data_IF_767327134066
#
_entry.id   IF_767327134066
#
_cell.length_a   1.000
_cell.length_b   1.000
_cell.length_c   1.000
_cell.angle_alpha   90.00
_cell.angle_beta   90.00
_cell.angle_gamma   90.00
#
_symmetry.space_group_name_H-M   'P 1'
#
loop_
_entity.id
_entity.type
_entity.pdbx_description
1 polymer ?
#
# COMPACT_ATOMS: atom_id res chain seq x y z
N UNK A 1 17.27 -19.20 -12.34
CA UNK A 1 16.42 -18.31 -13.22
C UNK A 1 15.16 -18.16 -13.03
N UNK A 2 14.60 -17.32 -12.03
CA UNK A 2 14.34 -16.47 -11.36
C UNK A 2 13.57 -15.32 -12.60
N UNK A 3 12.72 -15.75 -12.82
CA UNK A 3 11.53 -14.74 -12.90
C UNK A 3 9.91 -15.31 -12.70
N UNK A 4 8.95 -14.64 -12.15
CA UNK A 4 8.21 -14.31 -13.38
C UNK A 4 7.13 -13.42 -12.24
N UNK A 5 6.50 -13.57 -10.97
CA UNK A 5 5.24 -12.97 -9.78
C UNK A 5 5.30 -12.03 -10.19
N UNK A 6 6.05 -10.86 -11.01
CA UNK A 6 5.92 -9.54 -11.50
C UNK A 6 6.22 -9.37 -11.92
N UNK A 7 7.09 -9.39 -13.16
CA UNK A 7 7.18 -9.26 -14.57
C UNK A 7 6.26 -9.52 -15.90
N UNK A 8 5.57 -10.17 -15.86
CA UNK A 8 4.70 -10.41 -16.59
C UNK A 8 2.85 -11.27 -16.23
N UNK A 9 2.64 -10.63 -15.04
CA UNK A 9 1.43 -11.06 -14.41
C UNK A 9 0.38 -10.42 -15.18
N UNK A 10 -0.58 -10.76 -15.56
CA UNK A 10 -1.62 -10.46 -16.10
C UNK A 10 -2.64 -9.54 -15.30
N UNK A 11 -2.85 -10.03 -13.93
CA UNK A 11 -3.14 -9.20 -12.45
C UNK A 11 -3.00 -7.64 -12.55
N UNK A 12 -1.61 -7.18 -13.47
CA UNK A 12 -1.15 -5.62 -13.43
C UNK A 12 -1.79 -5.30 -14.56
N UNK A 13 -2.44 -5.95 -15.24
CA UNK A 13 -3.01 -5.51 -16.62
C UNK A 13 -4.55 -4.73 -16.51
N UNK A 14 -4.76 -5.03 -15.01
CA UNK A 14 -6.82 -4.78 -14.45
C UNK A 14 -6.06 -3.60 -13.42
N UNK A 15 -6.42 -2.70 -13.39
CA UNK A 15 -6.15 -1.35 -12.52
C UNK A 15 -7.63 -1.02 -11.58
N UNK A 16 -8.77 -1.59 -11.89
CA UNK A 16 -9.89 -1.59 -11.21
C UNK A 16 -9.88 0.41 -10.82
N UNK A 17 -10.17 0.85 -9.33
CA UNK A 17 -10.48 1.96 -9.23
C UNK A 17 -8.63 2.31 -8.87
N UNK A 18 -7.60 1.94 -8.94
CA UNK A 18 -6.63 2.54 -8.89
C UNK A 18 -5.61 2.46 -9.56
N UNK A 19 -4.30 2.61 -9.29
CA UNK A 19 -3.28 2.47 -9.97
C UNK A 19 -1.79 1.67 -9.55
N UNK A 20 -1.34 0.44 -10.42
CA UNK A 20 -0.43 -0.37 -9.69
C UNK A 20 1.29 0.36 -9.19
N UNK A 21 1.66 0.52 -8.14
CA UNK A 21 2.85 1.08 -7.55
C UNK A 21 3.15 0.35 -6.92
N UNK A 22 5.12 0.76 -6.96
CA UNK A 22 5.96 -0.06 -6.53
C UNK A 22 6.88 1.45 -6.15
N UNK A 23 7.16 1.37 -4.47
CA UNK A 23 7.76 2.34 -4.05
C UNK A 23 9.15 1.94 -3.87
N UNK A 24 10.16 2.55 -4.12
CA UNK A 24 11.52 2.87 -4.62
C UNK A 24 12.19 3.58 -3.53
N UNK A 25 13.36 3.71 -3.12
CA UNK A 25 14.74 4.63 -2.70
C UNK A 25 14.24 4.51 -0.70
N UNK A 26 14.75 5.72 -0.62
CA UNK A 26 15.45 5.60 1.03
C UNK A 26 14.04 6.44 2.10
N UNK A 27 13.07 6.52 0.97
CA UNK A 27 11.53 7.06 1.98
C UNK A 27 10.84 5.53 2.55
N UNK A 28 11.20 4.43 1.79
CA UNK A 28 10.85 3.30 1.72
C UNK A 28 10.48 2.57 0.19
N UNK A 29 10.26 1.06 1.06
CA UNK A 29 9.70 0.58 -0.14
C UNK A 29 8.73 -0.56 0.21
N UNK A 30 7.75 -0.12 1.14
CA UNK A 30 6.67 -0.58 1.66
C UNK A 30 5.57 -0.07 2.57
N UNK A 31 4.37 0.05 2.09
CA UNK A 31 3.68 0.60 3.56
C UNK A 31 3.80 0.50 4.87
N UNK A 32 3.96 1.34 5.58
CA UNK A 32 4.22 0.95 7.19
C UNK A 32 2.53 -0.14 7.69
N UNK A 33 2.72 -0.77 8.44
CA UNK A 33 2.14 -1.78 9.38
C UNK A 33 0.79 -0.72 10.26
N UNK A 34 1.68 0.23 10.74
CA UNK A 34 1.20 0.91 12.15
C UNK A 34 0.90 2.50 11.61
N UNK A 35 0.13 3.06 12.30
CA UNK A 35 0.13 4.40 11.80
C UNK A 35 1.31 5.25 11.96
N UNK A 36 1.69 6.07 11.33
CA UNK A 36 2.57 7.33 11.54
C UNK A 36 2.30 8.42 12.23
N UNK A 37 1.22 8.61 12.50
CA UNK A 37 0.20 9.44 12.98
C UNK A 37 -0.18 10.36 12.15
N UNK A 38 -0.80 11.96 12.91
CA UNK A 38 -1.27 13.15 11.49
C UNK A 38 -0.25 13.83 11.45
N UNK A 39 -0.25 14.53 10.80
CA UNK A 39 1.08 15.32 9.53
C UNK A 39 2.27 15.07 9.58
N UNK A 40 2.28 13.41 8.74
CA UNK A 40 3.51 12.63 8.33
C UNK A 40 3.13 12.36 6.76
N UNK A 41 4.35 12.30 6.43
CA UNK A 41 4.61 11.22 4.67
C UNK A 41 3.55 12.80 4.25
N UNK A 42 4.25 14.42 4.10
CA UNK A 42 3.77 15.33 3.44
C UNK A 42 2.06 15.45 3.46
N UNK A 43 1.47 14.56 4.02
CA UNK A 43 -0.12 14.91 4.57
C UNK A 43 -0.95 15.03 5.87
N UNK A 44 -1.76 15.24 5.85
CA UNK A 44 -2.51 15.48 7.06
C UNK A 44 -2.70 14.29 8.02
N UNK A 45 -3.71 13.44 6.97
CA UNK A 45 -3.73 11.89 7.33
C UNK A 45 -2.51 10.78 6.55
N UNK A 46 -2.22 10.20 7.33
CA UNK A 46 -1.23 9.54 6.85
C UNK A 46 -1.67 7.61 6.90
N UNK A 47 -1.63 7.62 5.27
CA UNK A 47 -1.95 6.31 5.64
C UNK A 47 -1.35 5.35 5.60
N UNK A 48 -1.65 3.80 6.70
CA UNK A 48 -1.03 2.98 6.97
C UNK A 48 -1.48 1.18 6.71
N UNK A 49 -0.99 0.12 6.51
CA UNK A 49 -1.50 -0.77 5.76
C UNK A 49 -2.02 -1.71 6.90
N UNK A 50 -3.60 -1.63 7.21
CA UNK A 50 -3.95 -2.37 8.65
C UNK A 50 -4.64 -3.70 7.96
N UNK A 51 -3.74 -4.50 7.69
CA UNK A 51 -3.71 -5.85 7.43
C UNK A 51 -2.34 -6.58 7.57
N UNK A 52 -2.06 -7.76 6.88
CA UNK A 52 -0.86 -8.48 7.06
C UNK A 52 -0.37 -8.64 5.72
N UNK A 53 0.75 -8.22 5.54
CA UNK A 53 1.44 -7.69 4.27
C UNK A 53 1.59 -9.17 3.42
N UNK A 54 1.62 -9.52 1.90
CA UNK A 54 1.91 -10.77 1.49
C UNK A 54 3.18 -11.28 1.94
N UNK A 55 3.32 -12.64 1.15
CA UNK A 55 4.42 -13.48 1.88
C UNK A 55 4.81 -14.25 0.36
N UNK A 56 5.74 -15.18 0.83
CA UNK A 56 6.22 -15.63 -0.76
C UNK A 56 4.92 -17.08 -0.58
N UNK A 57 4.38 -17.23 0.67
CA UNK A 57 3.31 -18.38 1.17
C UNK A 57 1.97 -17.79 0.47
N UNK A 58 1.66 -16.52 0.73
CA UNK A 58 0.40 -15.72 -0.07
C UNK A 58 0.82 -14.86 -0.51
N UNK A 59 1.09 -14.33 -2.16
CA UNK A 59 1.73 -13.74 -2.43
C UNK A 59 1.03 -12.18 -2.97
N UNK A 60 -0.37 -12.40 -3.02
CA UNK A 60 -1.12 -11.86 -3.37
C UNK A 60 -2.36 -11.51 -1.78
N UNK A 61 -2.80 -10.16 -1.19
CA UNK A 61 -3.44 -9.83 -0.45
C UNK A 61 -4.44 -8.63 -0.75
N UNK A 62 -6.14 -9.10 -0.45
CA UNK A 62 -6.68 -7.78 -0.51
C UNK A 62 -6.43 -7.31 1.16
N UNK A 63 -6.10 -5.61 1.33
CA UNK A 63 -6.38 -5.68 2.39
C UNK A 63 -6.68 -3.79 2.57
N UNK A 64 -6.61 -3.66 3.45
CA UNK A 64 -6.96 -2.16 3.64
C UNK A 64 -5.96 -1.27 4.14
N UNK A 65 -6.08 0.25 3.69
CA UNK A 65 -5.24 1.14 4.18
C UNK A 65 -6.04 1.94 4.91
N UNK A 66 -5.48 2.16 5.71
CA UNK A 66 -6.25 3.35 7.15
C UNK A 66 -5.57 5.10 6.97
N UNK A 67 -6.55 5.37 7.76
CA UNK A 67 -6.08 6.72 7.40
C UNK A 67 -6.52 7.30 9.19
N UNK A 68 -5.65 7.42 9.77
CA UNK A 68 -5.79 8.21 11.16
C UNK A 68 -6.33 9.47 11.23
N UNK A 69 -7.40 9.73 11.87
CA UNK A 69 -7.75 11.37 12.03
C UNK A 69 -7.34 11.36 13.26
N UNK A 70 -7.27 12.71 14.04
CA UNK A 70 -6.72 12.83 15.83
C UNK A 70 -7.40 12.63 16.29
N UNK A 71 -9.07 12.09 16.18
CA UNK A 71 -10.28 11.78 16.90
C UNK A 71 -10.64 10.33 16.33
N UNK A 72 -10.13 10.04 15.53
CA UNK A 72 -10.97 8.24 15.20
C UNK A 72 -9.43 7.56 14.28
N UNK A 73 -8.92 6.71 15.09
CA UNK A 73 -8.09 5.62 14.81
C UNK A 73 -9.37 4.74 13.30
N UNK A 74 -8.50 4.85 12.16
CA UNK A 74 -8.50 4.81 10.74
C UNK A 74 -10.33 4.76 10.11
N UNK A 75 -10.37 6.41 10.78
CA UNK A 75 -11.53 7.50 10.68
C UNK A 75 -11.94 6.82 9.00
N UNK A 76 -10.97 7.29 8.12
CA UNK A 76 -11.17 6.51 6.78
C UNK A 76 -10.08 5.41 6.07
N UNK A 77 -10.92 4.45 5.26
CA UNK A 77 -9.91 3.78 4.59
C UNK A 77 -9.94 3.39 3.40
N UNK A 78 -9.31 2.89 2.51
CA UNK A 78 -9.28 1.93 1.37
C UNK A 78 -8.94 0.79 0.92
N UNK A 79 -9.74 -0.05 0.15
CA UNK A 79 -9.49 -1.24 -0.55
C UNK A 79 -8.26 -1.21 -1.26
N UNK A 80 -7.42 -2.15 -0.91
CA UNK A 80 -6.14 -2.47 -1.95
C UNK A 80 -5.65 -3.61 -1.99
N UNK A 81 -4.62 -3.82 -2.98
CA UNK A 81 -4.79 -5.39 -3.29
C UNK A 81 -2.40 -4.76 -2.94
N UNK A 82 -2.36 -5.91 -2.04
CA UNK A 82 -0.89 -6.16 -2.35
C UNK A 82 -0.43 -7.26 -2.96
N UNK A 83 0.70 -6.90 -3.05
CA UNK A 83 1.51 -8.17 -3.79
C UNK A 83 2.85 -8.41 -3.75
N UNK A 84 3.34 -9.50 -2.92
CA UNK A 84 4.53 -9.82 -2.63
C UNK A 84 5.03 -10.26 -4.18
N UNK A 85 6.35 -9.62 -4.47
CA UNK A 85 7.53 -10.49 -5.35
C UNK A 85 8.57 -10.63 -5.35
N UNK A 86 8.63 -12.28 -5.67
CA UNK A 86 9.78 -13.20 -5.10
C UNK A 86 11.19 -12.72 -5.19
N UNK A 87 11.27 -11.50 -5.98
CA UNK A 87 12.24 -10.45 -5.71
C UNK A 87 12.73 -9.59 -5.03
N UNK A 88 11.76 -9.90 -3.91
CA UNK A 88 11.94 -9.20 -2.46
C UNK A 88 11.18 -7.64 -2.25
N UNK A 89 10.22 -7.55 -3.37
CA UNK A 89 9.30 -5.98 -3.00
C UNK A 89 8.19 -6.20 -3.42
N UNK A 90 7.62 -5.43 -2.97
CA UNK A 90 5.93 -5.14 -2.81
C UNK A 90 5.14 -4.64 -3.48
N UNK A 91 4.41 -4.44 -4.29
CA UNK A 91 3.72 -3.56 -5.26
C UNK A 91 2.11 -3.75 -4.91
N UNK A 92 1.55 -2.81 -4.95
CA UNK A 92 0.20 -2.19 -4.51
C UNK A 92 -0.86 -1.68 -5.70
N UNK A 93 -1.58 -1.69 -5.38
CA UNK A 93 -3.23 -1.61 -6.32
C UNK A 93 -3.63 -0.40 -5.23
N UNK A 94 -3.29 0.71 -5.82
CA UNK A 94 -3.89 1.73 -4.60
C UNK A 94 -4.83 3.14 -5.17
N UNK A 95 -5.89 2.93 -4.48
CA UNK A 95 -7.11 4.14 -4.96
C UNK A 95 -6.50 5.71 -4.74
N UNK A 96 -7.00 6.40 -5.52
CA UNK A 96 -6.83 7.84 -5.28
C UNK A 96 -7.19 8.24 -3.99
N UNK A 97 -6.59 9.25 -3.52
CA UNK A 97 -6.99 9.65 -2.24
C UNK A 97 -7.42 10.81 -2.06
N UNK A 98 -8.47 11.31 -2.46
CA UNK A 98 -9.37 12.35 -2.62
C UNK A 98 -9.72 12.89 -1.02
N UNK A 99 -9.59 13.30 0.04
CA UNK A 99 -9.83 13.04 1.10
C UNK A 99 -8.98 13.95 2.16
N UNK A 100 -9.13 15.21 2.72
CA UNK A 100 -8.08 15.88 4.31
C UNK A 100 -6.63 15.94 3.32
N UNK A 101 -6.20 15.89 2.29
CA UNK A 101 -4.62 15.94 2.08
C UNK A 101 -4.29 14.52 2.69
N UNK A 102 -4.83 13.56 2.21
CA UNK A 102 -4.07 12.38 2.91
C UNK A 102 -3.45 11.65 1.99
N UNK A 103 -2.45 11.09 2.00
CA UNK A 103 -1.33 10.33 1.72
C UNK A 103 -0.99 8.75 1.89
N UNK A 104 -0.83 8.20 1.36
CA UNK A 104 -0.21 6.52 1.69
C UNK A 104 1.50 6.93 2.36
N UNK A 105 1.63 6.56 3.24
CA UNK A 105 3.05 6.72 3.75
C UNK A 105 3.87 4.96 3.21
N UNK A 106 5.62 5.65 3.23
CA UNK A 106 6.03 4.28 3.07
C UNK A 106 7.29 4.57 4.35
N UNK A 107 7.58 2.96 4.55
CA UNK A 107 8.56 2.86 5.47
C UNK A 107 9.76 2.84 4.78
#
# INVERSE_FOLDING_TARGET
ASSSSCDNEAIFNSTGDGSWIRFVGTGGTSIPLSSAGTNHCGGYLSGYFNDTLPTSASPIVNGTVCFDSPAIECGFSLNVTAVYCVAGFYVYLLPPVDVCNARYCTN
#
